data_IF_073145779808
#
_entry.id   IF_073145779808
#
_cell.length_a   1.000
_cell.length_b   1.000
_cell.length_c   1.000
_cell.angle_alpha   90.00
_cell.angle_beta   90.00
_cell.angle_gamma   90.00
#
_symmetry.space_group_name_H-M   'P 1'
#
loop_
_entity.id
_entity.type
_entity.pdbx_description
1 polymer ?
#
# COMPACT_ATOMS: atom_id res chain seq x y z
N UNK A 1 2.34 4.83 15.31
CA UNK A 1 3.70 4.33 15.68
C UNK A 1 3.40 3.69 17.04
N UNK A 2 3.97 2.86 17.41
CA UNK A 2 4.00 2.13 18.49
C UNK A 2 5.03 2.73 19.69
N UNK A 3 4.71 3.63 21.14
CA UNK A 3 5.48 3.84 21.80
C UNK A 3 7.02 3.45 22.21
N UNK A 4 6.73 2.08 22.21
CA UNK A 4 8.38 1.51 22.54
C UNK A 4 9.40 1.51 21.25
N UNK A 5 8.65 1.52 20.18
CA UNK A 5 9.38 1.59 18.60
C UNK A 5 10.11 3.48 18.91
N UNK A 6 9.38 4.58 19.30
CA UNK A 6 10.10 5.98 19.37
C UNK A 6 10.91 5.99 20.66
N UNK A 7 10.74 5.50 21.37
CA UNK A 7 11.55 5.10 22.84
C UNK A 7 12.91 4.28 22.28
N UNK A 8 13.19 3.24 21.44
CA UNK A 8 14.13 2.68 20.73
C UNK A 8 15.20 3.50 19.64
N UNK A 9 14.04 4.36 19.07
CA UNK A 9 15.07 5.21 18.05
C UNK A 9 15.57 6.06 18.96
N UNK A 10 15.04 6.83 20.43
CA UNK A 10 16.05 8.00 20.79
C UNK A 10 17.33 7.35 21.28
N UNK A 11 17.07 5.87 21.94
CA UNK A 11 18.15 4.94 22.57
C UNK A 11 18.95 4.75 21.56
N UNK A 12 18.77 4.18 20.18
CA UNK A 12 20.25 3.65 19.39
C UNK A 12 19.68 4.24 17.87
N UNK A 13 19.87 5.58 17.71
CA UNK A 13 19.29 6.33 16.60
C UNK A 13 20.14 5.80 15.46
N UNK A 14 21.26 5.44 15.36
CA UNK A 14 22.27 5.22 14.03
C UNK A 14 22.42 3.89 13.48
N UNK A 15 21.51 2.84 13.81
CA UNK A 15 21.22 1.61 13.06
C UNK A 15 20.48 1.67 11.34
N UNK A 16 22.02 0.43 11.18
CA UNK A 16 21.35 0.99 9.46
C UNK A 16 20.48 0.03 9.02
N UNK A 17 19.88 0.50 7.90
CA UNK A 17 18.78 0.42 7.58
C UNK A 17 19.05 -0.97 6.61
N UNK A 18 18.15 -1.38 6.71
CA UNK A 18 17.75 -3.10 5.92
C UNK A 18 16.47 -2.42 4.35
N UNK A 19 17.54 -3.36 3.40
CA UNK A 19 16.60 -3.70 2.59
C UNK A 19 16.38 -5.06 1.77
N UNK A 20 15.55 -5.06 1.15
CA UNK A 20 15.16 -6.63 0.47
C UNK A 20 14.71 -7.78 1.01
N UNK A 21 14.51 -7.36 2.69
CA UNK A 21 14.14 -8.47 3.68
C UNK A 21 12.77 -8.52 3.49
N UNK A 22 11.69 -7.35 3.35
CA UNK A 22 10.46 -7.45 3.51
C UNK A 22 9.57 -7.40 2.25
N UNK A 23 8.82 -7.72 1.92
CA UNK A 23 7.67 -7.22 0.57
C UNK A 23 6.60 -7.15 1.29
N UNK A 24 5.58 -6.38 0.07
CA UNK A 24 4.24 -6.12 -0.22
C UNK A 24 3.75 -7.14 -1.17
N UNK A 25 2.69 -8.26 -0.64
CA UNK A 25 2.56 -8.43 -2.35
C UNK A 25 1.41 -7.97 -2.53
N UNK A 26 0.81 -8.56 -3.90
CA UNK A 26 -0.61 -7.98 -4.65
C UNK A 26 -1.70 -8.35 -3.72
N UNK A 27 -1.69 -9.78 -3.32
CA UNK A 27 -3.24 -9.74 -1.92
C UNK A 27 -3.12 -8.99 -0.53
N UNK A 28 -1.88 -7.85 -0.38
CA UNK A 28 -2.01 -7.36 0.91
C UNK A 28 -1.30 -8.23 1.99
N UNK A 29 -0.27 -9.57 1.73
CA UNK A 29 0.80 -9.78 2.26
C UNK A 29 1.66 -9.93 2.64
N UNK A 30 2.32 -9.88 3.76
CA UNK A 30 4.00 -9.55 4.45
C UNK A 30 4.29 -10.70 4.30
N UNK A 31 5.70 -10.48 3.31
CA UNK A 31 6.38 -11.57 3.11
C UNK A 31 7.97 -10.95 3.52
N UNK A 32 8.63 -12.71 4.17
CA UNK A 32 10.01 -12.36 4.56
C UNK A 32 10.50 -12.95 3.44
N UNK A 33 11.69 -12.09 3.06
CA UNK A 33 12.53 -12.77 1.76
C UNK A 33 14.20 -12.80 2.37
N UNK A 34 14.55 -14.32 2.62
CA UNK A 34 15.86 -14.79 3.39
C UNK A 34 17.06 -14.25 2.40
N UNK A 35 17.87 -14.74 2.58
CA UNK A 35 19.16 -15.05 1.58
C UNK A 35 18.77 -15.26 0.50
N UNK A 36 18.37 -16.53 0.33
CA UNK A 36 18.28 -17.62 -0.68
C UNK A 36 16.77 -16.58 -1.96
N UNK A 37 16.14 -16.30 -1.17
CA UNK A 37 14.85 -15.51 -2.16
C UNK A 37 15.19 -14.42 -2.35
N UNK A 38 15.99 -13.48 -1.92
CA UNK A 38 16.63 -12.39 -2.67
C UNK A 38 18.07 -12.85 -3.56
N UNK A 39 18.25 -13.59 -3.64
CA UNK A 39 19.52 -14.03 -4.33
C UNK A 39 18.80 -14.52 -5.74
N UNK A 40 17.97 -15.49 -5.65
CA UNK A 40 17.27 -16.12 -6.39
C UNK A 40 15.85 -15.05 -6.50
N UNK A 41 15.69 -13.84 -6.21
CA UNK A 41 14.41 -13.06 -7.03
C UNK A 41 12.88 -13.49 -6.55
N UNK A 42 12.64 -14.42 -5.64
CA UNK A 42 11.91 -15.27 -5.24
C UNK A 42 11.00 -14.06 -4.10
N UNK A 43 9.78 -14.62 -4.24
CA UNK A 43 9.19 -13.31 -3.27
C UNK A 43 8.70 -13.59 -1.75
N UNK A 44 9.73 -14.85 -1.14
CA UNK A 44 9.81 -15.09 -0.08
C UNK A 44 8.27 -15.69 0.13
N UNK A 45 8.60 -15.94 2.11
CA UNK A 45 7.57 -16.76 2.51
C UNK A 45 6.44 -15.40 3.24
N UNK A 46 5.15 -15.80 3.08
CA UNK A 46 4.14 -15.27 3.50
C UNK A 46 4.42 -15.33 5.34
N UNK A 47 4.41 -13.73 5.82
CA UNK A 47 4.18 -13.69 7.26
C UNK A 47 2.77 -14.14 7.85
N UNK A 48 2.91 -15.63 8.97
CA UNK A 48 1.26 -16.08 9.07
C UNK A 48 1.09 -15.79 10.43
N UNK A 49 2.36 -15.26 10.90
CA UNK A 49 2.38 -14.48 12.55
C UNK A 49 0.91 -13.25 12.64
N UNK A 50 0.11 -13.62 13.47
CA UNK A 50 -0.64 -11.97 13.27
C UNK A 50 -0.08 -11.25 14.25
N UNK A 51 0.61 -11.01 15.20
CA UNK A 51 1.13 -10.41 16.39
C UNK A 51 2.10 -9.33 15.29
N UNK A 52 3.00 -10.29 14.89
CA UNK A 52 4.06 -9.49 13.64
C UNK A 52 3.61 -8.75 12.22
N UNK A 53 2.59 -9.14 11.60
CA UNK A 53 1.40 -8.52 10.85
C UNK A 53 0.90 -6.91 11.20
N UNK A 54 0.53 -7.29 12.37
CA UNK A 54 -0.58 -6.31 12.92
C UNK A 54 0.85 -5.27 13.62
N UNK A 55 2.25 -5.48 14.15
CA UNK A 55 3.34 -4.49 14.55
C UNK A 55 3.82 -3.89 13.72
N UNK A 56 3.88 -4.73 12.18
CA UNK A 56 4.29 -4.12 10.49
C UNK A 56 3.14 -2.80 10.59
N UNK A 57 1.93 -3.52 10.64
CA UNK A 57 0.91 -2.57 10.04
C UNK A 57 0.80 -0.90 10.69
N UNK A 58 1.18 -1.44 12.07
CA UNK A 58 0.85 -0.36 12.77
C UNK A 58 2.09 1.10 12.84
N UNK A 59 3.50 0.24 12.39
CA UNK A 59 4.52 0.89 12.18
C UNK A 59 4.95 1.10 10.65
N UNK A 60 4.25 1.21 9.93
CA UNK A 60 4.34 1.00 8.34
C UNK A 60 4.47 2.36 7.72
N UNK A 61 5.11 3.19 7.25
CA UNK A 61 6.07 4.68 7.40
C UNK A 61 6.02 4.72 5.88
N UNK A 62 5.74 6.09 5.34
CA UNK A 62 6.23 6.62 4.34
C UNK A 62 7.36 7.77 4.47
N UNK A 63 8.41 7.40 3.40
CA UNK A 63 9.68 8.94 3.82
C UNK A 63 9.20 9.26 2.88
N UNK A 64 10.26 10.94 2.33
CA UNK A 64 9.96 12.06 1.97
C UNK A 64 9.97 11.66 0.39
N UNK A 65 10.61 10.48 -0.11
CA UNK A 65 11.01 9.88 -1.30
C UNK A 65 9.72 9.06 -2.33
N UNK A 66 9.14 8.57 -0.86
CA UNK A 66 8.09 7.92 -0.87
C UNK A 66 8.69 6.18 -1.19
N UNK A 67 9.75 5.82 -0.45
CA UNK A 67 9.73 4.73 0.24
C UNK A 67 9.53 4.49 1.17
N UNK A 68 8.73 3.36 1.06
CA UNK A 68 7.38 2.87 2.30
C UNK A 68 8.75 2.15 3.16
N UNK A 69 8.52 2.02 4.07
CA UNK A 69 9.64 0.86 5.48
C UNK A 69 8.38 0.55 6.45
N UNK A 70 9.04 -0.42 6.99
CA UNK A 70 8.63 -1.14 8.40
C UNK A 70 9.18 -0.11 9.51
N UNK A 71 8.89 0.55 10.71
CA UNK A 71 9.70 0.87 11.53
C UNK A 71 9.68 0.06 12.48
N UNK A 72 11.27 -1.63 12.66
CA UNK A 72 11.12 -1.94 13.59
C UNK A 72 12.25 -1.64 14.68
N UNK A 73 11.54 -1.23 15.62
CA UNK A 73 12.46 -0.53 16.68
C UNK A 73 12.92 0.49 16.22
N UNK A 74 14.55 0.55 16.26
CA UNK A 74 15.72 1.96 15.97
C UNK A 74 15.53 1.51 13.97
N UNK A 75 15.75 0.34 14.11
CA UNK A 75 15.93 0.24 12.48
C UNK A 75 14.78 -0.07 11.31
N UNK A 76 15.13 0.59 10.41
CA UNK A 76 14.58 0.87 8.87
C UNK A 76 14.84 -0.21 8.32
N UNK A 77 13.44 -1.05 7.83
CA UNK A 77 13.15 -2.00 6.93
C UNK A 77 12.25 -1.73 5.78
N UNK A 78 13.18 -1.60 4.76
CA UNK A 78 12.42 -1.06 3.49
C UNK A 78 11.79 -1.85 2.89
N UNK A 79 10.56 -1.81 2.16
CA UNK A 79 9.64 -2.88 1.76
C UNK A 79 9.81 -3.00 0.22
N UNK A 80 9.75 -3.92 -0.18
CA UNK A 80 9.59 -3.91 -1.94
C UNK A 80 8.04 -4.19 -1.73
N UNK A 81 7.46 -3.56 -2.92
CA UNK A 81 6.23 -3.63 -3.30
C UNK A 81 5.83 -4.02 -4.91
N UNK A 82 5.27 -5.17 -5.03
CA UNK A 82 4.36 -6.11 -6.08
C UNK A 82 3.75 -5.61 -6.20
N UNK A 83 3.13 -4.06 -6.43
CA UNK A 83 2.37 -3.52 -7.00
C UNK A 83 2.85 -1.79 -6.42
N UNK A 84 1.45 -1.59 -5.80
CA UNK A 84 1.40 -0.09 -4.74
C UNK A 84 1.92 -0.20 -3.07
N UNK A 85 1.66 1.11 -2.65
CA UNK A 85 2.07 0.87 -1.25
C UNK A 85 0.75 0.52 -0.46
N UNK A 86 -0.70 0.09 -0.96
CA UNK A 86 -1.84 -0.13 -0.27
C UNK A 86 -2.24 -0.99 -1.14
N UNK A 87 -2.81 -2.23 -0.31
CA UNK A 87 -3.80 -3.09 -1.21
C UNK A 87 -5.26 -3.12 -0.59
N UNK A 88 -6.13 -2.40 -0.94
CA UNK A 88 -7.60 -2.15 -1.04
C UNK A 88 -8.83 -3.81 -0.76
N UNK A 89 -9.08 -3.45 -0.15
CA UNK A 89 -10.19 -4.33 0.30
C UNK A 89 -11.46 -3.73 0.52
N UNK A 90 -12.92 -4.19 -0.40
CA UNK A 90 -14.01 -3.94 -0.09
C UNK A 90 -14.48 -4.94 1.21
N UNK A 91 -15.04 -4.49 2.09
CA UNK A 91 -15.85 -4.78 3.20
C UNK A 91 -17.00 -4.02 3.87
N UNK A 92 -17.86 -4.91 4.25
CA UNK A 92 -18.73 -4.50 4.97
C UNK A 92 -18.60 -3.39 6.37
N UNK A 93 -19.10 -2.58 6.49
CA UNK A 93 -19.54 -1.94 8.06
C UNK A 93 -20.92 -1.79 8.46
N UNK A 94 -21.08 -0.80 9.58
CA UNK A 94 -21.88 -0.52 9.86
C UNK A 94 -23.15 0.57 9.02
N UNK A 95 -22.06 1.15 8.15
CA UNK A 95 -22.91 2.26 7.54
C UNK A 95 -22.93 1.63 5.75
N UNK A 96 -22.87 0.28 5.44
CA UNK A 96 -22.35 -0.30 4.57
C UNK A 96 -21.23 -0.62 4.35
N UNK A 97 -21.05 -0.15 2.66
CA UNK A 97 -19.58 -0.72 2.16
C UNK A 97 -18.65 -0.06 2.71
N UNK A 98 -17.31 -0.40 3.30
CA UNK A 98 -16.06 0.73 3.31
C UNK A 98 -15.24 0.16 2.73
N UNK A 99 -13.77 0.53 2.25
CA UNK A 99 -12.63 0.50 1.26
C UNK A 99 -11.64 0.27 2.85
N UNK A 100 -10.93 -0.43 2.49
CA UNK A 100 -9.65 -0.95 4.17
C UNK A 100 -8.02 -1.49 2.80
N UNK A 101 -7.09 -0.64 3.60
CA UNK A 101 -6.01 -1.26 3.61
C UNK A 101 -5.81 -2.52 3.99
N UNK A 102 -4.38 -2.96 3.67
CA UNK A 102 -4.01 -4.02 4.36
C UNK A 102 -3.43 -3.70 5.82
N UNK A 103 -3.37 -2.37 6.01
CA UNK A 103 -3.07 -2.29 7.28
C UNK A 103 -4.55 -1.73 8.03
N UNK A 104 -5.26 -2.10 7.81
CA UNK A 104 -6.60 -1.42 8.15
C UNK A 104 -6.78 0.18 8.55
N UNK A 105 -6.32 0.58 7.56
CA UNK A 105 -6.90 2.28 7.31
C UNK A 105 -7.89 2.53 6.25
N UNK A 106 -8.75 2.95 6.65
CA UNK A 106 -10.17 3.34 5.56
C UNK A 106 -9.14 4.35 4.31
N UNK A 107 -9.78 4.16 3.02
CA UNK A 107 -9.66 4.87 1.99
C UNK A 107 -11.02 5.47 1.84
N UNK A 108 -10.78 7.03 1.95
CA UNK A 108 -12.21 7.96 0.77
C UNK A 108 -11.57 7.94 -0.19
N UNK A 109 -12.04 7.47 -1.36
CA UNK A 109 -12.16 7.44 -2.82
C UNK A 109 -12.11 8.37 -3.37
N UNK A 110 -11.65 8.84 -4.23
CA UNK A 110 -11.55 10.19 -5.33
C UNK A 110 -12.03 9.87 -6.84
N UNK A 111 -11.87 8.51 -6.75
CA UNK A 111 -11.28 8.21 -8.19
C UNK A 111 -10.59 6.73 -8.36
N UNK A 112 -10.30 6.32 -9.36
CA UNK A 112 -10.65 4.65 -9.60
C UNK A 112 -9.89 4.56 -11.21
N UNK A 113 -8.60 3.48 -11.04
CA UNK A 113 -7.61 3.51 -12.71
C UNK A 113 -7.69 2.25 -12.96
N UNK A 114 -7.74 2.05 -14.10
CA UNK A 114 -7.67 0.84 -14.93
C UNK A 114 -6.57 0.56 -15.51
N UNK A 115 -5.54 -0.30 -15.54
CA UNK A 115 -4.53 -0.45 -16.10
C UNK A 115 -5.10 -1.68 -17.78
N UNK A 116 -3.79 -1.95 -18.67
CA UNK A 116 -3.83 -3.07 -19.25
C UNK A 116 -4.08 -4.35 -19.08
N UNK A 117 -3.71 -4.45 -17.91
CA UNK A 117 -3.70 -6.22 -17.01
C UNK A 117 -4.70 -6.33 -16.38
N UNK A 118 -6.03 -5.47 -16.63
CA UNK A 118 -7.33 -5.61 -16.31
C UNK A 118 -7.17 -5.35 -14.41
N UNK A 119 -6.25 -4.48 -13.70
CA UNK A 119 -5.98 -4.10 -12.36
C UNK A 119 -6.71 -2.71 -12.38
N UNK A 120 -7.48 -3.04 -10.94
CA UNK A 120 -7.92 -1.72 -10.82
C UNK A 120 -7.30 -1.51 -9.21
N UNK A 121 -7.07 0.02 -9.80
CA UNK A 121 -6.59 0.86 -8.63
C UNK A 121 -7.45 1.73 -8.11
N UNK A 122 -7.89 1.92 -6.85
CA UNK A 122 -8.30 3.03 -5.67
C UNK A 122 -7.78 4.11 -5.68
N UNK A 123 -7.99 5.19 -6.24
CA UNK A 123 -7.31 6.53 -5.79
C UNK A 123 -7.87 7.23 -4.77
N UNK A 124 -7.55 7.42 -3.47
CA UNK A 124 -7.86 8.40 -2.34
C UNK A 124 -7.23 8.85 -1.16
N UNK A 125 -7.54 9.10 -0.48
CA UNK A 125 -6.95 9.49 1.13
C UNK A 125 -7.20 8.38 2.07
N UNK A 126 -5.76 8.17 2.29
CA UNK A 126 -5.21 7.27 3.50
C UNK A 126 -4.50 7.95 4.82
N UNK A 127 -5.20 7.93 5.91
CA UNK A 127 -4.43 7.90 7.20
C UNK A 127 -3.07 7.38 7.40
N UNK A 128 -1.75 8.06 7.65
CA UNK A 128 -0.75 7.68 7.09
C UNK A 128 0.35 7.92 7.73
N UNK A 129 1.35 7.27 8.23
CA UNK A 129 2.44 7.93 9.09
C UNK A 129 3.65 8.53 7.81
N UNK A 130 3.82 9.08 7.96
CA UNK A 130 5.16 10.15 7.32
C UNK A 130 6.40 10.32 8.48
N UNK A 131 7.39 10.00 7.46
CA UNK A 131 8.69 10.22 8.23
C UNK A 131 9.72 11.69 7.67
N UNK A 132 10.16 12.53 8.42
CA UNK A 132 10.23 13.72 7.88
C UNK A 132 11.86 13.47 7.64
N UNK A 133 12.46 13.86 9.02
CA UNK A 133 14.40 13.65 9.19
C UNK A 133 13.97 13.57 10.80
N UNK A 134 15.08 13.31 11.27
CA UNK A 134 15.67 13.12 12.93
C UNK A 134 14.40 12.37 13.45
N UNK A 135 14.38 11.41 12.91
CA UNK A 135 13.17 10.34 13.66
C UNK A 135 12.13 11.02 14.23
N UNK A 136 11.33 11.89 13.27
CA UNK A 136 10.33 12.49 13.25
C UNK A 136 9.09 12.02 12.58
N UNK A 137 8.20 11.66 12.81
CA UNK A 137 7.24 11.46 12.58
C UNK A 137 5.59 11.84 12.76
N UNK A 138 4.91 11.88 11.83
CA UNK A 138 3.54 12.98 11.76
C UNK A 138 2.43 12.26 11.22
N UNK A 139 0.99 12.00 10.99
CA UNK A 139 0.08 11.37 10.45
C UNK A 139 -0.50 12.39 9.63
N UNK A 140 -0.94 12.16 8.81
CA UNK A 140 -1.50 12.79 7.53
C UNK A 140 -2.31 12.41 6.31
N UNK A 141 -3.53 12.54 6.08
CA UNK A 141 -4.08 12.54 5.05
C UNK A 141 -3.80 12.53 3.50
N UNK A 142 -3.17 11.37 3.22
CA UNK A 142 -2.59 11.66 1.84
C UNK A 142 -3.01 11.11 0.75
N UNK A 143 -3.32 12.29 -0.41
CA UNK A 143 -3.71 11.28 -1.65
C UNK A 143 -2.86 9.99 -2.12
N UNK A 144 -3.23 9.08 -2.28
CA UNK A 144 -2.49 7.82 -2.59
C UNK A 144 -2.94 6.57 -3.58
N UNK A 145 -2.77 5.63 -3.80
CA UNK A 145 -2.91 4.25 -4.55
C UNK A 145 -3.31 3.19 -4.19
N UNK A 146 -4.18 2.15 -4.24
CA UNK A 146 -4.20 1.36 -3.87
C UNK A 146 -5.11 -0.09 -4.39
N UNK A 147 -4.03 -0.97 -5.00
CA UNK A 147 -4.38 -2.00 -5.80
C UNK A 147 -5.69 -2.66 -5.23
N UNK A 148 -6.83 -2.62 -5.84
CA UNK A 148 -7.82 -3.77 -5.55
C UNK A 148 -7.38 -5.00 -5.65
N UNK A 149 -7.80 -5.69 -4.68
CA UNK A 149 -7.58 -6.95 -4.50
C UNK A 149 -8.73 -7.58 -5.27
N UNK A 150 -7.95 -9.18 -6.18
CA UNK A 150 -8.70 -9.85 -6.94
C UNK A 150 -10.09 -10.53 -6.76
N UNK A 151 -9.76 -10.64 -5.20
CA UNK A 151 -11.49 -11.13 -5.10
C UNK A 151 -12.23 -9.97 -4.73
N UNK A 152 -12.20 -8.96 -4.84
CA UNK A 152 -13.32 -7.62 -4.61
C UNK A 152 -13.50 -7.14 -6.19
N UNK A 153 -12.46 -7.74 -7.65
CA UNK A 153 -13.27 -7.65 -8.75
C UNK A 153 -14.17 -7.49 -9.25
N UNK A 154 -15.06 -9.11 -8.74
CA UNK A 154 -16.28 -9.13 -9.02
C UNK A 154 -17.64 -8.09 -8.67
N UNK A 155 -17.15 -7.61 -7.20
CA UNK A 155 -17.47 -6.67 -6.56
C UNK A 155 -17.59 -5.10 -7.53
N UNK A 156 -16.65 -4.68 -7.63
CA UNK A 156 -16.02 -3.54 -8.52
C UNK A 156 -16.81 -3.15 -9.41
N UNK A 157 -16.97 -4.65 -10.41
CA UNK A 157 -17.56 -4.52 -11.48
C UNK A 157 -18.80 -4.04 -11.81
N UNK A 158 -19.71 -4.50 -10.33
CA UNK A 158 -21.42 -4.56 -10.22
C UNK A 158 -21.70 -2.88 -10.22
N UNK A 159 -20.25 -2.14 -9.64
CA UNK A 159 -20.20 -0.74 -8.95
C UNK A 159 -20.20 -0.25 -10.45
N UNK A 160 -19.39 -0.53 -11.55
CA UNK A 160 -19.23 0.16 -12.24
C UNK A 160 -19.54 0.15 -13.45
N UNK A 161 -19.34 1.25 -13.89
CA UNK A 161 -20.14 1.92 -15.79
C UNK A 161 -18.71 1.66 -16.64
N UNK A 162 -18.28 0.46 -17.48
CA UNK A 162 -17.34 0.28 -18.04
C UNK A 162 -17.37 1.02 -19.39
N UNK A 163 -16.30 1.73 -20.07
CA UNK A 163 -16.54 1.94 -20.94
C UNK A 163 -15.41 1.44 -21.65
N UNK A 164 -14.78 0.70 -22.96
CA UNK A 164 -13.69 -0.09 -23.47
C UNK A 164 -12.95 1.02 -24.03
N UNK A 165 -11.74 1.48 -23.71
CA UNK A 165 -10.85 2.60 -24.24
C UNK A 165 -9.70 1.45 -24.94
N UNK A 166 -8.79 2.18 -25.72
CA UNK A 166 -8.02 1.45 -26.82
C UNK A 166 -7.03 0.34 -26.06
N UNK A 167 -6.64 0.71 -24.82
CA UNK A 167 -5.83 -0.41 -24.22
C UNK A 167 -6.29 -0.79 -22.64
N UNK A 168 -7.41 -0.16 -22.12
CA UNK A 168 -7.89 -0.82 -21.20
C UNK A 168 -9.33 -0.05 -20.90
N UNK A 169 -10.14 -0.12 -19.48
CA UNK A 169 -11.14 0.67 -19.37
C UNK A 169 -11.55 1.88 -18.48
N UNK A 170 -12.03 2.46 -19.42
CA UNK A 170 -12.50 4.03 -18.73
C UNK A 170 -14.09 3.89 -17.82
N UNK A 171 -14.66 4.91 -17.83
CA UNK A 171 -16.03 5.49 -17.38
C UNK A 171 -16.05 6.24 -16.22
N UNK A 172 -16.63 5.05 -15.24
CA UNK A 172 -16.88 5.80 -13.71
C UNK A 172 -17.75 4.88 -12.58
N UNK A 173 -17.32 4.73 -11.41
CA UNK A 173 -17.80 3.93 -10.44
C UNK A 173 -18.78 4.22 -9.70
N UNK A 174 -19.90 3.48 -8.66
CA UNK A 174 -20.92 4.27 -7.81
C UNK A 174 -20.01 3.76 -6.22
N UNK A 175 -19.82 4.67 -5.78
CA UNK A 175 -19.46 4.27 -4.18
C UNK A 175 -20.10 4.85 -3.12
N UNK A 176 -20.89 4.41 -2.57
CA UNK A 176 -22.29 4.89 -1.71
C UNK A 176 -22.93 6.13 -2.74
N UNK A 177 -23.25 6.83 -2.44
CA UNK A 177 -23.90 8.21 -3.03
C UNK A 177 -23.34 9.12 -4.11
N UNK A 178 -22.35 8.33 -4.20
CA UNK A 178 -21.41 9.54 -4.92
C UNK A 178 -20.88 8.57 -6.79
N UNK A 179 -21.04 9.21 -7.59
CA UNK A 179 -19.86 8.74 -9.21
C UNK A 179 -18.83 9.34 -9.31
N UNK A 180 -18.20 8.21 -9.25
CA UNK A 180 -16.32 8.59 -8.94
C UNK A 180 -15.71 8.22 -10.30
N UNK A 181 -14.91 8.95 -10.75
CA UNK A 181 -14.84 8.76 -12.77
C UNK A 181 -13.73 6.86 -11.83
N UNK A 182 -13.46 6.46 -13.47
CA UNK A 182 -12.53 5.38 -14.10
C UNK A 182 -11.78 6.04 -14.95
N UNK A 183 -10.63 6.43 -14.51
CA UNK A 183 -9.67 6.28 -15.47
C UNK A 183 -8.73 5.38 -16.17
N UNK A 184 -8.31 5.48 -17.28
CA UNK A 184 -7.18 4.35 -18.23
C UNK A 184 -5.75 4.91 -17.39
N UNK A 185 -4.59 3.90 -17.06
CA UNK A 185 -3.65 4.20 -17.26
C UNK A 185 -2.74 3.33 -17.42
N UNK A 186 -1.36 3.46 -17.53
CA UNK A 186 -0.72 2.27 -18.16
C UNK A 186 -0.16 1.88 -16.84
N UNK A 187 0.30 0.41 -16.38
CA UNK A 187 0.68 -0.40 -14.92
C UNK A 187 2.28 0.14 -15.04
N UNK A 188 3.30 0.61 -15.76
CA UNK A 188 4.88 1.43 -15.79
C UNK A 188 3.98 2.78 -15.44
N UNK A 189 3.28 3.65 -15.20
CA UNK A 189 3.00 5.29 -14.79
C UNK A 189 2.69 5.11 -13.47
N UNK A 190 1.86 4.17 -13.21
CA UNK A 190 1.65 4.44 -11.46
C UNK A 190 2.38 4.97 -10.88
N UNK A 191 3.89 4.36 -10.30
CA UNK A 191 4.73 4.37 -9.39
C UNK A 191 5.04 5.95 -9.48
N UNK A 192 5.14 6.27 -10.36
CA UNK A 192 5.67 7.66 -10.98
C UNK A 192 4.52 8.87 -11.08
N UNK A 193 3.67 8.62 -11.29
CA UNK A 193 1.80 9.25 -11.10
C UNK A 193 1.97 9.96 -9.22
N UNK A 194 2.23 8.60 -8.83
CA UNK A 194 1.82 8.84 -7.25
C UNK A 194 3.26 8.66 -6.40
N UNK A 195 3.98 8.90 -6.98
CA UNK A 195 4.98 9.33 -6.41
C UNK A 195 6.32 8.35 -5.14
N UNK A 196 5.69 6.97 -5.72
CA UNK A 196 6.64 5.72 -4.95
C UNK A 196 7.65 5.27 -5.28
N UNK A 197 8.37 4.60 -4.37
CA UNK A 197 9.00 4.12 -4.86
C UNK A 197 9.01 2.09 -4.50
N UNK A 198 8.58 1.29 -5.72
CA UNK A 198 8.60 0.19 -5.31
C UNK A 198 9.79 -0.86 -5.22
N UNK A 199 10.80 -0.53 -5.26
CA UNK A 199 12.00 -1.51 -5.19
C UNK A 199 13.10 -0.23 -4.15
N UNK A 200 12.76 -0.03 -3.22
CA UNK A 200 13.86 0.86 -2.73
C UNK A 200 15.12 0.54 -2.13
N UNK A 201 16.37 1.23 -2.51
CA UNK A 201 17.97 0.64 -2.29
C UNK A 201 18.38 1.60 -1.73
N UNK A 202 19.64 1.26 -1.45
CA UNK A 202 20.60 2.18 -0.19
C UNK A 202 20.81 3.79 -1.48
#
# INVERSE_FOLDING_TARGET
MDEQVLRSLIKWPNVPDCFDWLALDRRGQWRMRDAFAQQNKLPGQVITHLALNEFISRNYVCDHLGRYFFQNGPQRVFITLDATPWIARITPSAEGLQLVTQCHSSIEPSGALSDERGNIYIVGKVHQLIYIQENQFFKEDRETVALLHDHDLDHFSQLAKLRKEACSYGGSWNWKSKQLPLDPIRSNEIASRFKFIAIPSD
#
